data_IF_612023829020
#
_entry.id   IF_612023829020
#
_cell.length_a   1.000
_cell.length_b   1.000
_cell.length_c   1.000
_cell.angle_alpha   90.00
_cell.angle_beta   90.00
_cell.angle_gamma   90.00
#
_symmetry.space_group_name_H-M   'P 1'
#
loop_
_entity.id
_entity.type
_entity.pdbx_description
1 polymer ?
#
# COMPACT_ATOMS: atom_id res chain seq x y z
N UNK A 1 -11.15 -7.67 0.29
CA UNK A 1 -10.16 -8.87 0.72
C UNK A 1 -10.15 -9.88 0.32
N UNK A 2 -11.92 -10.49 0.99
CA UNK A 2 -12.12 -12.17 1.28
C UNK A 2 -11.63 -12.61 0.26
N UNK A 3 -11.74 -12.48 -1.42
CA UNK A 3 -11.54 -13.10 -2.13
C UNK A 3 -9.77 -12.98 -2.32
N UNK A 4 -9.14 -12.43 -2.29
CA UNK A 4 -7.56 -12.39 -2.00
C UNK A 4 -7.47 -13.50 -0.97
N UNK A 5 -7.92 -13.44 0.51
CA UNK A 5 -7.94 -14.42 1.25
C UNK A 5 -7.99 -15.59 1.29
N UNK A 6 -9.51 -15.62 0.25
CA UNK A 6 -9.24 -17.21 -0.06
C UNK A 6 -8.39 -17.57 -1.16
N UNK A 7 -8.06 -16.83 -2.01
CA UNK A 7 -7.08 -17.02 -2.96
C UNK A 7 -5.50 -17.82 -2.01
N UNK A 8 -5.27 -17.26 -0.93
CA UNK A 8 -4.32 -16.78 -0.37
C UNK A 8 -2.86 -16.33 -1.49
N UNK A 9 -3.61 -15.48 -1.84
CA UNK A 9 -2.88 -14.19 -2.70
C UNK A 9 -2.25 -13.33 -1.91
N UNK A 10 -0.54 -13.10 -1.98
CA UNK A 10 -0.27 -12.03 -1.22
C UNK A 10 -0.72 -10.48 -1.96
N UNK A 11 -0.94 -9.75 -1.11
CA UNK A 11 -1.17 -8.32 -1.95
C UNK A 11 -0.22 -7.34 -1.54
N UNK A 12 -0.27 -6.20 -1.66
CA UNK A 12 0.15 -4.70 -0.94
C UNK A 12 -1.10 -3.43 -1.56
N UNK A 13 -0.62 -2.51 -0.33
CA UNK A 13 -1.74 -1.49 -0.86
C UNK A 13 -1.07 -0.42 -1.32
N UNK A 14 -1.28 0.11 -2.44
CA UNK A 14 -1.32 1.39 -2.67
C UNK A 14 -2.06 2.84 -2.37
N UNK A 15 -1.77 3.41 -1.59
CA UNK A 15 -2.99 4.84 -1.67
C UNK A 15 -2.49 5.91 -2.37
N UNK A 16 -3.30 5.94 -3.58
CA UNK A 16 -2.45 7.07 -5.00
C UNK A 16 -3.04 8.06 -4.92
N UNK A 17 -2.77 9.09 -5.12
CA UNK A 17 -3.31 10.44 -5.45
C UNK A 17 -3.81 10.92 -4.05
N UNK A 18 -2.54 11.15 -3.23
CA UNK A 18 -1.94 11.64 -2.18
C UNK A 18 -1.86 13.36 -2.19
N UNK A 19 -1.92 13.97 -3.12
CA UNK A 19 -1.52 15.22 -3.35
C UNK A 19 -2.86 15.89 -3.19
N UNK A 20 -4.34 15.04 -2.97
CA UNK A 20 -5.14 15.52 -2.41
C UNK A 20 -5.92 15.35 -1.51
N UNK A 21 -5.75 14.76 -0.31
CA UNK A 21 -5.52 15.01 0.99
C UNK A 21 -4.81 15.74 1.71
N UNK A 22 -4.80 15.91 2.99
CA UNK A 22 -4.30 16.71 3.89
C UNK A 22 -3.18 15.74 4.28
N UNK A 23 -2.15 16.17 4.75
CA UNK A 23 -1.22 15.26 5.18
C UNK A 23 -2.02 14.67 6.68
N UNK A 24 -2.44 15.36 7.65
CA UNK A 24 -2.90 14.58 9.22
C UNK A 24 -4.22 13.99 8.45
N UNK A 25 -5.03 14.27 7.58
CA UNK A 25 -6.08 12.94 7.74
C UNK A 25 -5.49 11.76 6.64
N UNK A 26 -4.32 11.86 6.11
CA UNK A 26 -3.63 10.80 4.99
C UNK A 26 -3.41 9.91 6.00
N UNK A 27 -2.61 10.30 6.94
CA UNK A 27 -1.82 9.32 8.57
C UNK A 27 -3.39 8.98 8.87
N UNK A 28 -4.09 9.54 9.50
CA UNK A 28 -5.49 9.07 9.79
C UNK A 28 -6.27 7.69 8.87
N UNK A 29 -5.73 8.22 7.86
CA UNK A 29 -6.18 6.63 6.50
C UNK A 29 -5.41 5.63 6.50
N UNK A 30 -4.19 5.90 6.73
CA UNK A 30 -3.44 5.21 7.00
C UNK A 30 -3.11 3.94 8.06
N UNK A 31 -3.48 4.59 9.21
CA UNK A 31 -3.58 4.01 10.28
C UNK A 31 -5.15 3.11 10.48
N UNK A 32 -6.29 3.69 10.03
CA UNK A 32 -7.48 2.88 10.03
C UNK A 32 -7.08 1.75 8.76
N UNK A 33 -6.33 2.07 8.24
CA UNK A 33 -6.66 0.90 6.91
C UNK A 33 -5.38 -0.07 7.32
N UNK A 34 -4.33 -0.05 8.21
CA UNK A 34 -3.50 -0.96 8.41
C UNK A 34 -4.31 -1.67 9.90
N UNK A 35 -4.78 -0.73 10.40
CA UNK A 35 -5.64 -2.00 11.48
C UNK A 35 -6.64 -2.50 10.87
N UNK A 36 -6.95 -2.39 9.56
CA UNK A 36 -8.36 -2.99 9.07
C UNK A 36 -7.25 -4.47 7.95
N UNK A 37 -5.95 -4.30 7.65
CA UNK A 37 -5.04 -4.77 6.81
C UNK A 37 -4.47 -5.92 7.87
N UNK A 38 -4.21 -5.92 9.35
CA UNK A 38 -3.76 -6.50 10.35
C UNK A 38 -5.16 -7.89 10.46
N UNK A 39 -6.02 -7.65 10.43
CA UNK A 39 -7.03 -9.00 10.15
C UNK A 39 -6.73 -10.07 8.92
N UNK A 40 -6.02 -9.62 7.74
CA UNK A 40 -6.00 -10.01 6.77
C UNK A 40 -4.51 -10.62 6.58
N UNK A 41 -4.51 -12.36 6.94
CA UNK A 41 -3.09 -12.85 6.71
C UNK A 41 -2.53 -12.40 5.40
N UNK A 42 -3.18 -12.28 4.35
CA UNK A 42 -2.57 -12.25 2.80
C UNK A 42 -2.42 -10.82 2.37
N UNK A 43 -2.33 -9.76 3.39
CA UNK A 43 -2.17 -8.43 3.56
C UNK A 43 -0.42 -8.33 3.67
N UNK A 44 0.07 -7.02 2.79
CA UNK A 44 1.64 -6.95 2.88
C UNK A 44 1.65 -6.00 4.12
N UNK A 45 2.18 -5.56 5.12
CA UNK A 45 1.96 -4.28 6.32
C UNK A 45 2.16 -3.21 5.87
N UNK A 46 3.26 -3.73 4.88
CA UNK A 46 3.77 -1.67 4.43
C UNK A 46 2.41 -1.47 3.54
N UNK A 47 2.31 0.00 3.58
CA UNK A 47 1.34 0.44 3.20
C UNK A 47 1.74 1.44 1.96
N UNK A 48 1.60 1.70 0.89
CA UNK A 48 2.47 2.59 -0.07
C UNK A 48 1.92 4.17 0.10
N UNK A 49 2.37 4.85 -0.08
CA UNK A 49 1.51 6.41 -0.44
C UNK A 49 1.92 7.09 -1.69
N UNK A 50 1.07 7.49 -2.78
CA UNK A 50 2.00 7.84 -4.22
C UNK A 50 0.84 8.84 -4.39
N UNK A 51 1.68 9.97 -5.18
CA UNK A 51 0.99 11.07 -6.21
C UNK A 51 1.22 10.68 -8.07
N UNK A 52 0.71 10.24 -8.90
CA UNK A 52 1.47 10.17 -10.17
C UNK A 52 1.17 11.42 -10.53
N UNK A 53 0.51 12.49 -9.84
CA UNK A 53 0.73 14.07 -10.71
C UNK A 53 2.30 14.96 -10.10
N UNK A 54 2.30 14.40 -8.73
CA UNK A 54 3.33 15.07 -8.49
C UNK A 54 4.20 14.36 -8.37
N UNK A 55 4.31 12.88 -9.26
CA UNK A 55 5.55 12.17 -9.18
C UNK A 55 5.93 11.58 -7.24
N UNK A 56 5.37 11.88 -6.62
CA UNK A 56 5.75 11.27 -5.08
C UNK A 56 5.49 10.01 -4.88
N UNK A 57 6.41 9.38 -4.26
CA UNK A 57 6.19 7.73 -3.62
C UNK A 57 6.35 7.00 -4.86
N UNK A 58 6.69 7.73 -5.93
CA UNK A 58 6.92 6.43 -7.03
C UNK A 58 8.09 5.76 -7.70
N UNK A 59 9.20 6.58 -6.87
CA UNK A 59 10.37 6.11 -7.00
C UNK A 59 10.16 5.00 -5.88
N UNK A 60 9.96 5.21 -4.88
CA UNK A 60 10.00 4.09 -3.59
C UNK A 60 9.14 2.55 -4.35
N UNK A 61 7.61 3.02 -4.89
CA UNK A 61 6.97 2.01 -5.22
C UNK A 61 7.97 0.91 -6.38
N UNK A 62 8.60 1.76 -6.97
CA UNK A 62 9.50 1.28 -8.02
C UNK A 62 10.47 0.28 -7.11
N UNK A 63 11.18 0.55 -6.77
CA UNK A 63 11.92 0.25 -5.47
C UNK A 63 11.69 -0.96 -4.54
N UNK A 64 10.45 -0.86 -4.35
CA UNK A 64 9.39 -2.05 -3.48
C UNK A 64 9.47 -3.07 -4.62
N UNK A 65 8.60 -2.73 -5.38
CA UNK A 65 8.32 -4.05 -6.86
C UNK A 65 9.54 -4.70 -7.30
N UNK A 66 10.67 -3.85 -7.54
CA UNK A 66 11.78 -4.37 -7.80
C UNK A 66 12.59 -5.31 -6.64
N UNK A 67 12.73 -4.99 -5.07
CA UNK A 67 12.61 -5.80 -4.87
C UNK A 67 11.56 -7.64 -4.53
N UNK A 68 10.36 -6.96 -4.84
CA UNK A 68 9.47 -8.21 -5.32
C UNK A 68 9.79 -8.87 -6.06
N UNK A 69 10.25 -8.43 -6.86
CA UNK A 69 10.41 -9.36 -8.23
C UNK A 69 12.31 -10.21 -8.26
N UNK A 70 12.93 -9.40 -7.54
CA UNK A 70 13.87 -10.10 -7.51
C UNK A 70 14.16 -11.19 -7.10
N UNK A 71 14.75 -12.56 -8.15
CA UNK A 71 15.05 -14.09 -8.15
C UNK A 71 15.41 -14.40 -6.61
N UNK A 72 15.20 -14.92 -5.74
CA UNK A 72 15.69 -15.18 -4.29
C UNK A 72 17.13 -15.45 -4.81
#
# INVERSE_FOLDING_TARGET
MKMLDAAAQAYQIVLTKCDKIKAADLDKLIERTGGELAKHTAAHPVIMRTSSFKSQGIEELRAELAALALPA
#
